data_IF_951149252807
#
_entry.id   IF_951149252807
#
_cell.length_a   1.000
_cell.length_b   1.000
_cell.length_c   1.000
_cell.angle_alpha   90.00
_cell.angle_beta   90.00
_cell.angle_gamma   90.00
#
_symmetry.space_group_name_H-M   'P 1'
#
loop_
_entity.id
_entity.type
_entity.pdbx_description
1 polymer ?
#
# COMPACT_ATOMS: atom_id res chain seq x y z
N UNK A 1 9.89 -18.85 11.21
CA UNK A 1 10.00 -17.66 10.05
C UNK A 1 9.03 -16.66 10.03
N UNK A 2 9.53 -15.59 10.54
CA UNK A 2 8.13 -14.39 10.30
C UNK A 2 7.91 -14.14 9.03
N UNK A 3 6.86 -14.85 8.35
CA UNK A 3 6.46 -14.38 7.31
C UNK A 3 6.37 -12.55 6.55
N UNK A 4 6.33 -12.00 7.53
CA UNK A 4 6.08 -10.34 7.57
C UNK A 4 7.51 -9.72 6.62
N UNK A 5 8.63 -10.65 6.66
CA UNK A 5 10.06 -10.28 6.33
C UNK A 5 9.75 -10.64 5.03
N UNK A 6 9.46 -12.19 4.41
CA UNK A 6 9.37 -12.33 3.02
C UNK A 6 8.51 -11.60 2.08
N UNK A 7 7.11 -11.14 2.35
CA UNK A 7 6.68 -10.66 1.27
C UNK A 7 7.56 -9.39 1.32
N UNK A 8 7.76 -8.47 1.94
CA UNK A 8 8.38 -7.37 2.15
C UNK A 8 9.50 -7.40 0.73
N UNK A 9 9.89 -8.56 0.60
CA UNK A 9 11.60 -8.73 -0.17
C UNK A 9 10.75 -9.29 -1.71
N UNK A 10 9.77 -10.20 -1.41
CA UNK A 10 8.88 -11.09 -2.71
C UNK A 10 7.64 -10.98 -3.05
N UNK A 11 6.70 -9.80 -2.17
CA UNK A 11 5.43 -9.74 -2.46
C UNK A 11 5.05 -8.19 -1.48
N UNK A 12 4.05 -8.67 -1.26
CA UNK A 12 3.12 -7.79 -0.55
C UNK A 12 1.96 -8.17 0.38
N UNK A 13 1.95 -7.58 1.92
CA UNK A 13 0.77 -7.36 2.53
C UNK A 13 -0.31 -6.57 2.22
N UNK A 14 -1.43 -7.29 1.92
CA UNK A 14 -2.98 -6.55 1.58
C UNK A 14 -3.17 -6.21 3.38
N UNK A 15 -2.87 -7.57 3.86
CA UNK A 15 -3.77 -7.11 5.63
C UNK A 15 -3.09 -5.93 6.00
N UNK A 16 -1.74 -5.41 5.88
CA UNK A 16 -0.98 -4.03 6.09
C UNK A 16 -1.89 -2.75 5.56
N UNK A 17 -1.87 -3.39 4.04
CA UNK A 17 -2.60 -1.90 3.44
C UNK A 17 -3.90 -1.67 4.14
N UNK A 18 -5.05 -2.74 4.68
CA UNK A 18 -6.10 -2.97 5.26
C UNK A 18 -5.95 -1.38 6.63
N UNK A 19 -4.85 -2.33 7.33
CA UNK A 19 -4.50 -1.28 8.39
C UNK A 19 -3.34 0.60 8.23
N UNK A 20 -3.13 0.25 6.98
CA UNK A 20 -3.52 1.62 6.26
C UNK A 20 -4.21 2.53 5.86
N UNK A 21 -5.34 1.61 5.23
CA UNK A 21 -6.78 2.42 4.85
C UNK A 21 -7.51 2.48 6.08
N UNK A 22 -7.41 2.10 7.16
CA UNK A 22 -8.07 2.57 8.61
C UNK A 22 -7.34 3.92 9.00
N UNK A 23 -5.96 4.02 9.14
CA UNK A 23 -4.97 5.25 9.61
C UNK A 23 -5.84 6.46 8.54
N UNK A 24 -5.78 6.11 7.74
CA UNK A 24 -6.45 6.99 6.62
C UNK A 24 -7.37 7.46 6.62
N UNK A 25 -8.51 6.52 6.52
CA UNK A 25 -9.99 6.91 6.89
C UNK A 25 -10.19 7.44 8.21
N UNK A 26 -9.51 6.86 9.26
CA UNK A 26 -9.46 7.63 10.39
C UNK A 26 -8.92 9.12 10.83
N UNK A 27 -7.67 9.71 10.09
CA UNK A 27 -7.52 11.05 9.72
C UNK A 27 -8.55 11.85 9.38
N UNK A 28 -9.14 11.14 8.05
CA UNK A 28 -9.87 11.94 7.17
C UNK A 28 -11.09 12.08 7.68
N UNK A 29 -11.92 11.50 8.74
CA UNK A 29 -13.08 12.01 9.42
C UNK A 29 -12.63 12.70 10.90
N UNK A 30 -11.11 13.37 10.82
CA UNK A 30 -10.95 14.30 11.59
C UNK A 30 -10.40 15.62 11.20
N UNK A 31 -10.20 15.51 9.47
CA UNK A 31 -10.29 16.54 9.01
C UNK A 31 -10.72 18.16 9.34
N UNK A 32 -12.14 17.86 10.18
CA UNK A 32 -12.40 19.30 10.47
C UNK A 32 -11.87 19.69 12.06
N UNK A 33 -11.23 18.90 12.61
CA UNK A 33 -9.84 19.95 13.49
C UNK A 33 -8.43 19.93 13.07
N UNK A 34 -8.34 19.62 11.97
CA UNK A 34 -7.18 19.83 11.52
C UNK A 34 -6.72 21.31 11.60
N UNK A 35 -5.78 22.01 12.12
CA UNK A 35 -5.25 23.20 12.05
C UNK A 35 -4.68 23.60 10.59
N UNK A 36 -4.97 24.88 10.83
CA UNK A 36 -5.16 25.42 9.05
C UNK A 36 -3.30 24.81 8.82
N UNK A 37 -2.50 24.55 9.42
CA UNK A 37 -1.75 24.49 8.71
C UNK A 37 -0.69 23.14 9.68
N UNK A 38 -0.14 22.31 8.94
CA UNK A 38 0.05 21.04 9.63
C UNK A 38 1.95 21.05 9.17
N UNK A 39 2.94 21.02 10.45
CA UNK A 39 4.07 21.37 10.66
C UNK A 39 4.40 19.96 10.16
N UNK A 40 4.94 19.15 8.81
CA UNK A 40 5.85 17.52 8.69
C UNK A 40 7.33 17.93 8.52
N UNK A 41 7.75 16.79 8.57
CA UNK A 41 9.11 16.75 7.90
C UNK A 41 9.63 17.26 6.57
N UNK A 42 10.06 17.90 5.96
CA UNK A 42 10.17 18.06 4.46
C UNK A 42 10.33 17.14 3.28
N UNK A 43 10.81 15.58 3.86
CA UNK A 43 11.44 14.52 3.32
C UNK A 43 9.46 13.62 3.33
N UNK A 44 8.76 13.61 4.31
CA UNK A 44 7.48 13.18 4.77
C UNK A 44 6.40 13.64 3.43
N UNK A 45 6.65 15.34 3.79
CA UNK A 45 5.26 16.40 2.49
C UNK A 45 5.99 15.86 1.37
N UNK A 46 7.20 15.96 0.74
CA UNK A 46 8.15 15.70 -0.58
C UNK A 46 7.65 14.01 -0.95
N UNK A 47 7.54 13.10 -0.09
CA UNK A 47 7.14 11.66 -0.70
C UNK A 47 5.25 11.51 -0.70
N UNK A 48 4.72 12.11 0.26
CA UNK A 48 3.69 11.95 0.13
C UNK A 48 2.69 13.01 -0.93
N UNK A 49 3.09 13.98 -1.73
CA UNK A 49 2.82 14.82 -2.52
C UNK A 49 3.29 14.24 -3.92
N UNK A 50 4.74 13.09 -3.91
CA UNK A 50 5.04 12.92 -5.07
C UNK A 50 4.51 11.67 -5.56
N UNK A 51 3.92 10.84 -4.01
CA UNK A 51 2.80 9.03 -4.30
C UNK A 51 1.38 9.97 -4.73
N UNK A 52 1.01 11.22 -4.19
CA UNK A 52 -0.04 11.51 -5.13
C UNK A 52 0.13 11.93 -6.27
N UNK A 53 0.87 12.55 -6.29
CA UNK A 53 1.30 12.65 -8.11
C UNK A 53 1.18 11.87 -9.27
N UNK A 54 1.91 10.84 -8.52
CA UNK A 54 1.85 9.37 -9.29
C UNK A 54 0.81 8.56 -9.27
N UNK A 55 -0.06 8.40 -8.33
CA UNK A 55 -1.39 8.20 -8.49
C UNK A 55 -2.31 8.73 -9.51
N UNK A 56 -2.26 10.41 -9.61
CA UNK A 56 -3.19 11.02 -10.71
C UNK A 56 -2.46 10.77 -11.77
N UNK A 57 -1.38 10.47 -11.95
CA UNK A 57 -0.66 10.33 -13.41
C UNK A 57 -1.06 9.07 -14.13
N UNK A 58 -1.33 9.57 -15.53
CA UNK A 58 -1.81 8.62 -16.60
C UNK A 58 -0.59 7.47 -17.11
N UNK A 59 0.00 6.60 -16.23
CA UNK A 59 0.51 5.60 -16.27
C UNK A 59 0.08 4.12 -16.69
N UNK A 60 0.99 3.28 -17.07
CA UNK A 60 1.02 1.99 -17.03
C UNK A 60 0.69 1.37 -15.89
N UNK A 61 0.47 0.56 -14.98
CA UNK A 61 0.16 0.04 -13.65
C UNK A 61 2.19 -0.40 -13.47
N UNK A 62 2.75 -1.31 -14.37
CA UNK A 62 4.02 -1.55 -14.54
C UNK A 62 4.76 -0.21 -14.35
N UNK A 63 4.72 0.81 -14.64
CA UNK A 63 5.56 2.37 -14.71
C UNK A 63 5.27 2.95 -13.54
N UNK A 64 3.95 2.82 -12.90
CA UNK A 64 3.78 3.74 -11.61
C UNK A 64 4.30 2.73 -10.84
N UNK A 65 4.56 1.51 -10.64
CA UNK A 65 5.07 0.29 -9.37
C UNK A 65 6.57 0.35 -9.69
N UNK A 66 7.78 0.86 -10.89
CA UNK A 66 8.71 1.10 -10.89
C UNK A 66 8.76 2.45 -10.28
N UNK A 67 8.30 3.42 -10.54
CA UNK A 67 8.51 4.90 -9.69
C UNK A 67 7.90 5.11 -8.61
N UNK A 68 7.08 4.41 -7.82
CA UNK A 68 6.66 3.86 -6.25
C UNK A 68 8.04 3.08 -5.90
N UNK A 69 8.76 2.88 -6.60
CA UNK A 69 9.84 1.91 -5.67
C UNK A 69 11.01 3.05 -5.86
N UNK A 70 11.43 3.50 -6.78
CA UNK A 70 12.27 4.75 -6.68
C UNK A 70 12.10 5.58 -5.50
N UNK A 71 10.88 6.25 -5.54
CA UNK A 71 10.22 7.41 -5.05
C UNK A 71 10.39 6.86 -3.17
N UNK A 72 10.05 5.71 -2.73
CA UNK A 72 10.14 4.32 -1.85
C UNK A 72 12.19 4.72 -0.95
N UNK A 73 12.57 4.85 -2.43
CA UNK A 73 14.22 3.80 -2.21
C UNK A 73 14.95 5.19 -1.91
N UNK A 74 14.73 6.46 -2.52
CA UNK A 74 15.14 7.30 -2.48
C UNK A 74 14.64 8.09 -0.80
N UNK A 75 13.21 7.61 -0.95
CA UNK A 75 12.94 8.60 0.82
C UNK A 75 14.10 8.01 1.40
N UNK A 76 14.14 6.30 1.52
CA UNK A 76 14.86 5.67 2.47
C UNK A 76 16.49 6.47 2.55
N UNK A 77 17.22 6.35 1.52
CA UNK A 77 18.64 7.21 1.48
C UNK A 77 18.25 8.27 2.03
N UNK A 78 17.39 9.32 1.84
CA UNK A 78 17.47 10.68 2.68
C UNK A 78 17.12 10.69 4.15
N UNK A 79 16.64 9.60 4.67
CA UNK A 79 16.61 9.52 5.93
C UNK A 79 17.40 8.34 6.64
N UNK A 80 17.55 7.29 5.80
CA UNK A 80 18.25 6.38 6.82
C UNK A 80 19.41 6.95 7.76
N UNK A 81 20.07 8.09 7.88
CA UNK A 81 20.53 8.91 9.07
C UNK A 81 20.16 9.58 9.80
N UNK A 82 18.34 9.51 10.00
CA UNK A 82 17.50 10.39 10.64
C UNK A 82 17.24 11.73 9.39
N UNK A 83 16.01 12.25 10.44
CA UNK A 83 15.20 13.40 9.35
C UNK A 83 16.20 14.47 9.33
N UNK A 84 16.29 15.83 8.01
CA UNK A 84 17.39 16.40 8.07
C UNK A 84 16.95 17.64 9.44
N UNK A 85 15.78 17.51 9.54
CA UNK A 85 15.38 18.59 10.95
C UNK A 85 14.79 19.84 10.24
N UNK A 86 14.45 19.78 8.43
CA UNK A 86 13.76 20.73 8.29
C UNK A 86 12.18 20.44 8.24
N UNK A 87 11.41 21.72 8.21
CA UNK A 87 10.10 20.82 8.54
C UNK A 87 9.47 22.01 7.25
N UNK A 88 7.98 21.98 6.59
CA UNK A 88 7.38 22.19 6.01
C UNK A 88 6.07 22.52 6.55
N UNK A 89 5.15 23.48 6.03
CA UNK A 89 4.06 23.73 6.01
C UNK A 89 2.84 22.99 5.32
N UNK A 90 2.04 21.87 5.56
CA UNK A 90 1.01 21.75 4.36
C UNK A 90 -0.47 22.09 4.93
N UNK A 91 -1.18 22.87 4.31
CA UNK A 91 -2.64 23.18 4.35
C UNK A 91 -3.56 22.06 4.65
N UNK A 92 -3.71 22.22 5.41
CA UNK A 92 -5.17 21.56 5.70
C UNK A 92 -5.89 20.74 4.47
N UNK A 93 -6.51 21.60 3.94
CA UNK A 93 -7.38 21.17 2.39
C UNK A 93 -6.39 20.23 2.10
N UNK A 94 -4.98 20.49 1.22
CA UNK A 94 -3.51 19.84 0.71
C UNK A 94 -3.41 18.47 1.23
N UNK A 95 -3.56 18.39 2.49
CA UNK A 95 -3.00 16.79 3.45
C UNK A 95 -4.67 16.07 3.31
N UNK A 96 -5.94 16.95 3.39
CA UNK A 96 -6.91 16.33 3.12
C UNK A 96 -7.51 15.81 2.07
N UNK A 97 -6.72 16.16 0.81
CA UNK A 97 -6.60 15.89 -0.60
C UNK A 97 -5.33 14.51 -0.87
N UNK A 98 -4.77 14.58 0.00
CA UNK A 98 -3.29 14.04 -0.11
C UNK A 98 -3.45 12.71 0.21
N UNK A 99 -4.42 12.73 1.65
CA UNK A 99 -4.56 11.19 2.09
C UNK A 99 -6.11 11.08 1.25
N UNK A 100 -6.80 11.39 1.08
CA UNK A 100 -7.69 10.84 0.42
C UNK A 100 -7.69 10.06 -1.39
N UNK A 101 -6.47 11.29 -1.98
CA UNK A 101 -6.15 10.22 -3.34
C UNK A 101 -5.39 8.53 -2.48
N UNK A 102 -4.56 8.89 -1.48
CA UNK A 102 -3.69 7.56 -0.73
C UNK A 102 -4.61 6.31 -0.65
N UNK A 103 -6.07 7.19 -0.05
CA UNK A 103 -7.16 5.99 0.45
C UNK A 103 -7.55 5.62 -0.37
N UNK A 104 -7.87 6.27 -1.68
CA UNK A 104 -8.84 5.84 -2.62
C UNK A 104 -7.69 4.69 -3.57
N UNK A 105 -6.09 4.97 -4.05
CA UNK A 105 -5.27 3.96 -4.11
C UNK A 105 -5.19 2.76 -3.37
N UNK A 106 -5.22 2.69 -2.73
CA UNK A 106 -5.70 1.53 -1.47
C UNK A 106 -6.68 1.12 -1.66
N UNK A 107 -7.78 1.06 -1.19
CA UNK A 107 -8.93 0.46 -1.95
C UNK A 107 -9.19 0.08 -3.40
N UNK A 108 -8.71 0.65 -4.17
CA UNK A 108 -8.74 0.22 -5.47
C UNK A 108 -7.71 -1.09 -5.86
N UNK A 109 -6.76 -0.87 -4.75
CA UNK A 109 -5.64 -2.02 -4.49
C UNK A 109 -6.38 -3.74 -3.93
N UNK A 110 -6.73 -3.14 -2.64
CA UNK A 110 -6.94 -4.44 -1.89
C UNK A 110 -8.14 -4.70 -2.61
N UNK A 111 -9.32 -4.20 -2.92
CA UNK A 111 -10.58 -4.46 -3.53
C UNK A 111 -10.15 -5.56 -4.84
N UNK A 112 -8.97 -4.73 -5.70
CA UNK A 112 -8.68 -6.09 -7.27
C UNK A 112 -8.19 -7.01 -6.47
N UNK A 113 -6.94 -6.87 -5.51
CA UNK A 113 -6.28 -8.25 -4.74
C UNK A 113 -7.59 -9.52 -4.51
N UNK A 114 -8.53 -8.84 -3.41
CA UNK A 114 -9.62 -9.62 -3.05
C UNK A 114 -10.40 -9.80 -3.84
N UNK A 115 -10.65 -9.23 -5.54
CA UNK A 115 -11.59 -10.24 -6.20
C UNK A 115 -10.55 -11.10 -7.21
N UNK A 116 -9.23 -10.95 -7.44
CA UNK A 116 -8.33 -11.72 -7.68
C UNK A 116 -8.31 -13.09 -7.51
N UNK A 117 -8.33 -12.92 -5.99
CA UNK A 117 -8.56 -14.01 -4.92
C UNK A 117 -9.64 -14.86 -4.42
N UNK A 118 -10.70 -14.79 -5.37
CA UNK A 118 -12.30 -15.94 -5.56
C UNK A 118 -13.10 -14.88 -4.45
N UNK A 119 -12.22 -13.48 -3.80
CA UNK A 119 -13.42 -12.46 -3.08
C UNK A 119 -13.50 -13.00 -1.72
N UNK A 120 -11.88 -13.20 -1.53
CA UNK A 120 -11.48 -13.23 -0.14
C UNK A 120 -10.30 -12.52 -0.12
N UNK A 121 -9.96 -11.41 0.66
CA UNK A 121 -8.98 -10.56 1.26
C UNK A 121 -7.98 -11.45 1.56
N UNK A 122 -6.73 -11.61 0.42
CA UNK A 122 -5.34 -12.10 1.04
C UNK A 122 -4.71 -11.63 2.02
N UNK A 123 -4.40 -12.59 2.74
CA UNK A 123 -2.90 -11.70 4.05
C UNK A 123 -1.86 -10.88 3.08
N UNK A 124 -1.12 -12.25 2.40
CA UNK A 124 0.00 -12.38 1.93
C UNK A 124 -0.19 -12.59 0.04
N UNK A 125 0.40 -11.93 -0.59
CA UNK A 125 0.82 -12.77 -1.78
C UNK A 125 2.29 -12.24 -2.32
N UNK A 126 3.03 -13.55 -2.78
CA UNK A 126 4.46 -13.65 -3.91
C UNK A 126 4.87 -13.48 -4.57
N UNK A 127 6.02 -13.50 -5.46
CA UNK A 127 6.19 -13.66 -6.64
C UNK A 127 7.00 -14.53 -6.52
N UNK A 128 7.22 -15.99 -7.61
CA UNK A 128 7.82 -17.20 -8.23
C UNK A 128 7.99 -16.63 -9.08
N UNK A 129 9.94 -16.71 -9.44
CA UNK A 129 10.40 -16.66 -10.68
C UNK A 129 10.41 -17.71 -11.72
N UNK A 130 10.16 -17.05 -12.73
CA UNK A 130 9.89 -18.07 -13.94
C UNK A 130 10.99 -17.77 -15.09
N UNK A 131 11.26 -18.61 -15.71
CA UNK A 131 12.54 -17.88 -17.06
C UNK A 131 13.34 -17.46 -16.01
N UNK A 132 14.24 -18.07 -15.36
CA UNK A 132 15.24 -17.24 -14.61
C UNK A 132 16.53 -17.20 -15.73
N UNK A 133 17.25 -15.98 -16.01
CA UNK A 133 18.17 -16.07 -16.45
C UNK A 133 19.59 -15.10 -16.12
N UNK A 134 20.73 -15.81 -16.46
CA UNK A 134 21.87 -14.99 -16.23
C UNK A 134 21.85 -13.93 -16.73
N UNK A 135 22.69 -12.92 -16.34
CA UNK A 135 22.85 -11.48 -16.49
C UNK A 135 24.38 -11.45 -15.17
N UNK A 136 25.35 -9.98 -16.25
CA UNK A 136 26.62 -9.69 -15.84
C UNK A 136 26.47 -9.30 -14.47
N UNK A 137 25.43 -8.89 -14.01
CA UNK A 137 25.44 -8.47 -12.42
C UNK A 137 24.56 -9.72 -11.74
N UNK A 138 24.43 -10.67 -12.07
CA UNK A 138 24.19 -12.12 -11.55
C UNK A 138 23.01 -12.60 -12.05
N UNK A 139 21.77 -13.16 -11.60
CA UNK A 139 20.60 -13.32 -12.13
C UNK A 139 19.45 -13.00 -12.29
N UNK A 140 18.41 -12.47 -13.23
CA UNK A 140 17.36 -11.31 -13.55
C UNK A 140 16.00 -13.09 -13.81
N UNK A 141 14.86 -13.18 -13.30
CA UNK A 141 13.75 -13.56 -13.78
C UNK A 141 13.12 -12.46 -14.88
N UNK A 142 13.58 -13.50 -15.55
CA UNK A 142 12.15 -12.96 -17.27
C UNK A 142 10.97 -12.70 -17.00
N UNK A 143 10.63 -13.89 -15.93
CA UNK A 143 8.69 -13.69 -15.83
C UNK A 143 8.51 -13.85 -14.75
N UNK A 144 7.42 -13.53 -13.52
CA UNK A 144 7.27 -13.91 -12.18
C UNK A 144 5.88 -13.94 -12.63
N UNK A 145 5.53 -14.88 -11.39
CA UNK A 145 3.99 -15.41 -11.31
C UNK A 145 3.24 -15.24 -10.05
N UNK A 146 2.48 -14.62 -10.21
CA UNK A 146 1.80 -14.34 -8.86
C UNK A 146 1.19 -15.08 -8.06
N UNK A 147 1.44 -15.36 -6.41
CA UNK A 147 0.87 -16.24 -6.06
C UNK A 147 0.14 -15.68 -4.72
N UNK A 148 -0.94 -16.26 -3.78
CA UNK A 148 -1.55 -16.01 -2.98
C UNK A 148 -0.81 -17.34 -2.26
N UNK A 149 -0.30 -16.61 -0.78
CA UNK A 149 -0.22 -17.86 0.22
C UNK A 149 -1.95 -18.39 0.85
N UNK A 150 -2.03 -19.22 1.05
CA UNK A 150 -2.90 -20.04 1.20
C UNK A 150 -3.97 -19.68 2.71
N UNK A 151 -4.97 -19.83 2.82
CA UNK A 151 -5.88 -18.96 3.56
C UNK A 151 -5.80 -18.84 5.12
N UNK A 152 -5.18 -17.47 5.60
CA UNK A 152 -4.94 -16.95 6.82
C UNK A 152 -5.78 -15.97 6.82
N UNK A 153 -6.34 -16.63 8.00
CA UNK A 153 -7.86 -15.29 8.95
C UNK A 153 -7.41 -14.07 9.14
N UNK A 154 -5.81 -12.89 9.21
CA UNK A 154 -5.35 -11.83 9.32
C UNK A 154 -6.35 -11.06 7.77
N UNK A 155 -5.70 -11.31 7.15
CA UNK A 155 -5.84 -10.67 5.57
C UNK A 155 -7.70 -10.57 6.05
N UNK A 156 -8.93 -11.48 5.84
CA UNK A 156 -10.48 -11.00 6.21
C UNK A 156 -10.46 -10.48 7.38
N UNK A 157 -9.95 -10.63 8.36
CA UNK A 157 -10.11 -9.94 9.54
C UNK A 157 -9.50 -8.38 9.82
N UNK A 158 -8.66 -8.48 8.91
CA UNK A 158 -8.13 -7.15 8.45
C UNK A 158 -9.33 -6.10 7.62
N UNK A 159 -9.38 -6.94 6.71
CA UNK A 159 -10.17 -6.37 5.62
C UNK A 159 -11.49 -5.86 6.58
N UNK A 160 -12.36 -6.26 6.99
CA UNK A 160 -13.66 -6.19 8.16
C UNK A 160 -13.60 -5.43 8.91
N UNK A 161 -12.62 -4.86 9.36
CA UNK A 161 -11.74 -3.88 9.92
C UNK A 161 -12.09 -2.44 9.45
N UNK A 162 -11.98 -2.61 8.11
CA UNK A 162 -12.31 -1.35 7.01
C UNK A 162 -13.97 -0.94 7.00
N UNK A 163 -13.78 0.12 6.16
CA UNK A 163 -15.41 0.57 5.86
C UNK A 163 -15.74 -0.32 4.77
N UNK A 164 -16.34 -1.27 5.45
CA UNK A 164 -17.41 -2.26 4.43
C UNK A 164 -18.45 -1.98 4.64
N UNK A 165 -19.35 -2.61 4.07
CA UNK A 165 -21.07 -2.71 4.25
C UNK A 165 -20.93 -4.06 5.39
N UNK A 166 -22.29 -3.85 5.62
CA UNK A 166 -22.49 -5.61 6.47
C UNK A 166 -22.75 -6.49 5.79
N UNK A 167 -23.53 -6.55 4.35
CA UNK A 167 -23.51 -7.25 3.38
C UNK A 167 -22.52 -7.91 2.84
N UNK A 168 -20.68 -7.01 2.82
CA UNK A 168 -19.83 -7.56 1.66
C UNK A 168 -19.14 -8.56 3.21
N UNK A 169 -19.21 -7.96 4.68
CA UNK A 169 -18.43 -8.32 5.52
C UNK A 169 -19.00 -9.95 5.80
N UNK A 170 -20.34 -10.20 5.44
CA UNK A 170 -21.13 -11.65 5.70
C UNK A 170 -20.60 -12.32 4.44
N UNK A 171 -20.57 -11.86 3.16
CA UNK A 171 -20.23 -12.59 2.08
C UNK A 171 -19.03 -12.88 2.64
N UNK A 172 -17.73 -12.17 2.88
CA UNK A 172 -16.66 -12.50 3.47
C UNK A 172 -16.67 -13.37 4.32
N UNK A 173 -17.51 -13.53 5.60
CA UNK A 173 -17.56 -14.39 6.27
C UNK A 173 -17.75 -15.65 6.07
N UNK A 174 -18.45 -15.90 5.21
CA UNK A 174 -19.39 -17.41 4.39
C UNK A 174 -17.96 -17.50 3.52
N UNK A 175 -17.96 -16.79 2.31
CA UNK A 175 -16.67 -17.75 1.89
C UNK A 175 -15.32 -18.23 2.49
N UNK A 176 -15.15 -17.27 4.04
CA UNK A 176 -13.91 -18.43 4.77
C UNK A 176 -14.55 -19.16 5.45
N UNK A 177 -15.63 -19.82 5.52
CA UNK A 177 -16.20 -21.03 6.10
C UNK A 177 -15.97 -21.80 4.96
N UNK A 178 -16.12 -21.63 4.10
CA UNK A 178 -16.10 -22.86 3.26
C UNK A 178 -14.69 -23.64 2.40
#
# INVERSE_FOLDING_TARGET
LYLNGLPGLLGSSVADGCELLRILDFLLERKRIFPDQIEVYEEIANLLKSLCSLEKAHKAAYEKWVERNRLRDRYRAQVQNGFSGRRTALRAEETADILNCLAASLRQSIARETEENGGICPTYFYYEAEDIRPVESGIMPGKMRKAALPLFLEGPTRWMRTRQTETEKRSMSDKVRD
#
